data_IF_106146319838
#
_entry.id   IF_106146319838
#
_cell.length_a   1.000
_cell.length_b   1.000
_cell.length_c   1.000
_cell.angle_alpha   90.00
_cell.angle_beta   90.00
_cell.angle_gamma   90.00
#
_symmetry.space_group_name_H-M   'P 1'
#
loop_
_entity.id
_entity.type
_entity.pdbx_description
1 polymer ?
#
# COMPACT_ATOMS: atom_id res chain seq x y z
N UNK A 1 -7.87 -22.69 -7.17
CA UNK A 1 -7.96 -20.99 -7.04
C UNK A 1 -9.15 -20.34 -6.66
N UNK A 2 -8.55 -18.91 -5.59
CA UNK A 2 -9.72 -18.85 -4.59
C UNK A 2 -9.00 -16.86 -4.28
N UNK A 3 -10.06 -16.57 -4.84
CA UNK A 3 -9.99 -15.03 -4.31
C UNK A 3 -10.01 -14.49 -3.28
N UNK A 4 -8.74 -13.59 -2.38
CA UNK A 4 -8.25 -13.79 -1.35
C UNK A 4 -7.42 -15.15 -0.82
N UNK A 5 -8.79 -15.40 -0.31
CA UNK A 5 -8.58 -16.96 0.30
C UNK A 5 -8.21 -16.87 2.13
N UNK A 6 -7.91 -15.45 2.59
CA UNK A 6 -7.51 -15.04 3.54
C UNK A 6 -8.47 -15.15 4.59
N UNK A 7 -9.63 -15.26 4.69
CA UNK A 7 -10.52 -15.14 5.62
C UNK A 7 -11.85 -15.47 5.60
N UNK A 8 -12.70 -15.97 6.43
CA UNK A 8 -14.44 -16.39 6.30
C UNK A 8 -14.08 -18.12 5.44
N UNK A 9 -15.49 -17.97 4.77
CA UNK A 9 -15.76 -19.41 3.89
C UNK A 9 -14.72 -19.78 2.94
N UNK A 10 -13.89 -18.78 2.51
CA UNK A 10 -12.66 -18.43 1.21
C UNK A 10 -11.48 -19.36 2.07
N UNK A 11 -11.45 -18.45 3.37
CA UNK A 11 -10.23 -19.09 4.03
C UNK A 11 -9.80 -21.01 4.47
N UNK A 12 -11.46 -21.13 4.90
CA UNK A 12 -11.98 -22.73 4.87
C UNK A 12 -11.58 -23.65 4.04
N UNK A 13 -11.99 -23.16 2.64
CA UNK A 13 -11.96 -23.52 1.31
C UNK A 13 -10.25 -24.07 0.78
N UNK A 14 -9.55 -22.88 1.16
CA UNK A 14 -8.26 -22.93 1.05
C UNK A 14 -7.10 -23.52 1.76
N UNK A 15 -7.91 -23.87 3.26
CA UNK A 15 -6.98 -24.68 4.30
C UNK A 15 -7.40 -25.98 3.42
N UNK A 16 -8.80 -26.56 3.34
CA UNK A 16 -9.45 -27.88 2.94
C UNK A 16 -8.51 -28.23 1.66
N UNK A 17 -8.39 -27.19 0.77
CA UNK A 17 -7.88 -27.79 -0.55
C UNK A 17 -6.43 -28.12 0.23
N UNK A 18 -6.09 -27.57 1.09
CA UNK A 18 -3.87 -27.55 1.32
C UNK A 18 -4.31 -29.37 2.09
N UNK A 19 -5.05 -29.46 2.92
CA UNK A 19 -5.51 -30.19 3.49
C UNK A 19 -5.47 -31.80 2.76
N UNK A 20 -5.91 -31.65 1.39
CA UNK A 20 -6.59 -33.03 0.56
C UNK A 20 -4.94 -32.56 0.03
N UNK A 21 -3.79 -32.01 -0.31
CA UNK A 21 -3.08 -31.85 -1.23
C UNK A 21 -2.84 -31.22 -2.49
N UNK A 22 -4.22 -30.49 -2.74
CA UNK A 22 -4.41 -29.86 -3.37
C UNK A 22 -3.56 -28.59 -3.67
N UNK A 23 -3.05 -28.38 -4.74
CA UNK A 23 -2.09 -26.92 -5.38
C UNK A 23 -3.36 -25.94 -5.22
N UNK A 24 -2.34 -24.57 -4.20
CA UNK A 24 -3.23 -23.72 -4.24
C UNK A 24 -3.35 -22.66 -4.92
N UNK A 25 -3.92 -21.39 -5.57
CA UNK A 25 -3.62 -20.49 -6.00
C UNK A 25 -4.46 -19.44 -5.65
N UNK A 26 -4.01 -18.37 -4.92
CA UNK A 26 -4.77 -17.23 -4.60
C UNK A 26 -4.70 -15.85 -5.41
N UNK A 27 -6.05 -15.37 -5.90
CA UNK A 27 -6.19 -13.96 -6.49
C UNK A 27 -6.72 -12.68 -5.85
N UNK A 28 -5.98 -11.50 -6.37
CA UNK A 28 -6.64 -9.84 -5.57
C UNK A 28 -6.33 -9.19 -6.77
N UNK A 29 -6.82 -8.16 -6.95
CA UNK A 29 -6.19 -7.24 -7.75
C UNK A 29 -5.16 -6.73 -7.63
N UNK A 30 -4.30 -6.59 -8.32
CA UNK A 30 -2.88 -5.94 -7.84
C UNK A 30 -2.73 -3.77 -7.49
N UNK A 31 -2.09 -3.81 -7.03
CA UNK A 31 -2.07 -2.15 -6.62
C UNK A 31 -1.81 -1.64 -7.86
N UNK A 32 -1.53 -1.92 -8.81
CA UNK A 32 -1.34 -1.53 -10.36
C UNK A 32 -2.07 -1.25 -11.16
N UNK A 33 -3.03 -0.41 -11.86
CA UNK A 33 -3.91 -0.29 -12.67
C UNK A 33 -4.16 -1.80 -14.14
N UNK A 34 -5.11 -2.25 -14.25
CA UNK A 34 -5.53 -3.44 -15.24
C UNK A 34 -4.61 -4.52 -14.83
N UNK A 35 -4.21 -4.85 -13.73
CA UNK A 35 -3.25 -5.98 -13.17
C UNK A 35 -4.08 -6.61 -12.24
N UNK A 36 -3.46 -7.67 -11.67
CA UNK A 36 -3.72 -9.23 -11.10
C UNK A 36 -2.86 -9.66 -10.23
N UNK A 37 -2.94 -9.99 -8.98
CA UNK A 37 -1.91 -10.85 -8.33
C UNK A 37 -2.40 -12.37 -8.40
N UNK A 38 -1.75 -13.03 -9.22
CA UNK A 38 -1.62 -14.47 -9.07
C UNK A 38 -0.42 -15.26 -8.05
N UNK A 39 -1.12 -15.75 -7.18
CA UNK A 39 0.02 -16.32 -6.00
C UNK A 39 0.00 -17.48 -5.21
N UNK A 40 0.69 -18.77 -5.24
CA UNK A 40 0.42 -19.98 -4.89
C UNK A 40 0.78 -19.74 -3.08
N UNK A 41 1.07 -19.12 -2.46
CA UNK A 41 1.69 -18.56 -0.85
C UNK A 41 0.63 -18.11 -0.46
N UNK A 42 0.17 -17.02 -1.14
CA UNK A 42 -0.55 -16.42 -0.34
C UNK A 42 -0.94 -14.58 -1.05
N UNK A 43 -1.87 -13.54 -0.81
CA UNK A 43 -2.21 -12.08 -1.26
C UNK A 43 -1.36 -11.08 -0.15
N UNK A 44 -1.74 -10.14 -1.18
CA UNK A 44 -1.01 -8.74 0.33
C UNK A 44 -0.10 -9.74 0.96
N UNK A 45 0.35 -9.13 2.50
CA UNK A 45 1.12 -9.26 3.08
C UNK A 45 1.70 -11.20 3.33
N UNK A 46 0.52 -11.65 3.09
CA UNK A 46 0.94 -13.68 3.14
C UNK A 46 1.38 -13.76 1.68
N UNK A 47 1.99 -12.82 0.03
CA UNK A 47 2.50 -13.00 -0.57
C UNK A 47 3.85 -13.95 -0.60
N UNK A 48 4.29 -14.60 -1.97
CA UNK A 48 5.27 -14.71 -2.21
C UNK A 48 6.41 -13.88 -2.68
N UNK A 49 6.28 -12.56 -2.49
CA UNK A 49 7.65 -11.12 -3.20
C UNK A 49 8.12 -11.82 -2.02
N UNK A 50 9.89 -11.71 -3.15
CA UNK A 50 10.71 -11.18 -1.93
C UNK A 50 11.19 -9.95 -0.82
N UNK A 51 11.39 -9.98 0.18
CA UNK A 51 11.48 -8.61 1.30
C UNK A 51 12.77 -8.31 1.33
N UNK A 52 13.75 -8.83 0.29
CA UNK A 52 15.35 -7.86 0.67
C UNK A 52 15.69 -7.87 -1.01
N UNK A 53 16.46 -6.87 -1.01
CA UNK A 53 16.90 -6.66 -2.07
C UNK A 53 17.99 -7.20 -2.79
N UNK A 54 18.53 -8.25 -2.61
CA UNK A 54 19.06 -9.55 -3.49
C UNK A 54 18.47 -9.72 -4.48
N UNK A 55 17.30 -10.18 -4.40
CA UNK A 55 16.08 -10.66 -5.17
C UNK A 55 16.30 -9.71 -6.04
N UNK A 56 16.62 -8.56 -6.57
CA UNK A 56 16.48 -7.59 -7.18
C UNK A 56 17.52 -7.29 -7.93
N UNK A 57 18.54 -7.72 -7.48
CA UNK A 57 19.79 -7.37 -8.39
C UNK A 57 19.99 -7.94 -9.64
N UNK A 58 19.37 -9.20 -10.11
CA UNK A 58 19.68 -9.13 -11.79
C UNK A 58 18.37 -8.44 -12.53
N UNK A 59 18.30 -7.84 -11.55
CA UNK A 59 16.15 -6.76 -12.87
C UNK A 59 16.93 -5.67 -13.10
N UNK A 60 17.05 -5.21 -14.53
CA UNK A 60 17.08 -3.98 -14.88
C UNK A 60 16.47 -3.13 -14.86
N UNK A 61 16.19 -1.96 -14.33
CA UNK A 61 15.00 -0.85 -14.59
C UNK A 61 14.35 -0.93 -15.29
N UNK A 62 13.11 -0.51 -15.62
CA UNK A 62 12.30 0.00 -16.62
C UNK A 62 11.95 0.92 -16.38
N UNK A 63 12.10 2.26 -16.51
CA UNK A 63 11.75 3.66 -16.70
C UNK A 63 10.57 3.81 -17.25
N UNK A 64 10.51 3.27 -18.88
CA UNK A 64 9.67 3.39 -19.70
C UNK A 64 8.28 3.00 -19.22
N UNK A 65 8.26 1.58 -18.84
CA UNK A 65 7.02 1.07 -17.86
C UNK A 65 6.39 1.52 -17.09
N UNK A 66 7.66 1.83 -16.11
CA UNK A 66 7.28 2.63 -15.10
C UNK A 66 6.46 4.20 -14.76
N UNK A 67 6.71 4.87 -15.86
CA UNK A 67 6.47 6.26 -16.07
C UNK A 67 5.02 5.78 -16.58
N UNK A 68 4.90 5.28 -17.52
CA UNK A 68 3.58 4.54 -18.20
C UNK A 68 2.28 3.78 -17.27
N UNK A 69 3.01 3.45 -15.97
CA UNK A 69 2.00 2.52 -15.21
C UNK A 69 1.66 4.11 -14.20
N UNK A 70 2.52 5.05 -13.90
CA UNK A 70 2.52 6.27 -13.45
C UNK A 70 1.08 6.77 -13.64
N UNK A 71 0.92 7.02 -15.05
CA UNK A 71 0.32 7.97 -15.87
C UNK A 71 -1.12 7.39 -16.06
N UNK A 72 -1.06 5.88 -15.54
CA UNK A 72 -2.67 5.08 -15.72
C UNK A 72 -3.09 5.19 -14.42
N UNK A 73 -2.44 5.95 -13.26
CA UNK A 73 -3.36 5.94 -12.00
C UNK A 73 -4.04 7.07 -11.66
N UNK A 74 -5.53 6.56 -11.32
CA UNK A 74 -6.45 6.91 -10.80
C UNK A 74 -7.54 6.93 -9.72
N UNK A 75 -7.74 7.81 -8.89
CA UNK A 75 -8.40 7.89 -7.88
C UNK A 75 -9.81 6.94 -7.84
N UNK A 76 -9.97 6.09 -7.00
CA UNK A 76 -11.38 6.05 -6.63
C UNK A 76 -12.20 6.99 -6.34
N UNK A 77 -13.74 6.67 -7.52
CA UNK A 77 -15.00 6.96 -7.12
C UNK A 77 -15.50 6.75 -5.77
N UNK A 78 -15.60 8.32 -5.20
CA UNK A 78 -16.51 8.15 -4.10
C UNK A 78 -17.67 7.57 -3.92
N UNK A 79 -17.82 6.86 -2.61
CA UNK A 79 -19.11 6.17 -2.17
C UNK A 79 -19.83 7.65 -1.18
N UNK A 80 -19.57 8.08 -1.21
CA UNK A 80 -19.38 9.31 0.48
C UNK A 80 -19.64 11.06 -0.72
N UNK A 81 -20.47 11.19 -0.18
CA UNK A 81 -20.66 13.02 -0.56
C UNK A 81 -19.92 13.82 -0.02
N UNK A 82 -19.16 13.61 1.19
CA UNK A 82 -18.38 14.42 1.69
C UNK A 82 -16.98 14.25 1.65
N UNK A 83 -16.46 13.58 0.79
CA UNK A 83 -15.63 12.85 0.23
C UNK A 83 -15.17 13.34 -1.31
N UNK A 84 -14.72 14.30 -1.41
CA UNK A 84 -14.38 14.68 -2.91
C UNK A 84 -12.99 14.11 -3.83
N UNK A 85 -13.15 14.71 -4.98
CA UNK A 85 -11.87 14.50 -5.99
C UNK A 85 -11.40 15.68 -6.64
N UNK A 86 -11.03 16.93 -5.70
CA UNK A 86 -11.26 18.35 -6.77
C UNK A 86 -9.24 18.10 -6.50
N UNK A 87 -9.28 18.74 -7.99
CA UNK A 87 -7.71 19.36 -8.18
C UNK A 87 -7.08 20.41 -7.70
N UNK A 88 -7.80 21.33 -6.95
CA UNK A 88 -7.91 22.15 -6.37
C UNK A 88 -6.17 22.15 -5.92
N UNK A 89 -5.25 23.04 -6.21
CA UNK A 89 -3.79 23.28 -5.63
C UNK A 89 -3.90 23.43 -4.33
N UNK A 90 -2.85 22.78 -3.31
CA UNK A 90 -2.42 22.93 -2.41
C UNK A 90 -1.69 24.39 -2.15
N UNK A 91 -1.50 24.72 -1.08
CA UNK A 91 -0.37 26.10 -0.42
C UNK A 91 0.84 25.13 -0.83
N UNK A 92 1.85 26.03 -1.42
CA UNK A 92 3.40 25.50 -1.80
C UNK A 92 3.86 25.19 -0.53
N UNK A 93 3.53 26.07 0.69
CA UNK A 93 4.69 25.72 1.73
C UNK A 93 3.87 24.88 1.76
N UNK A 94 2.63 23.93 2.56
CA UNK A 94 2.17 23.17 3.36
C UNK A 94 3.41 21.98 2.98
N UNK A 95 3.83 21.51 4.14
CA UNK A 95 5.04 20.36 4.43
C UNK A 95 4.09 19.18 5.51
N UNK A 96 3.53 18.37 4.72
CA UNK A 96 2.97 17.24 5.02
C UNK A 96 3.20 15.73 4.41
N UNK A 97 2.77 14.62 5.22
CA UNK A 97 3.02 13.20 4.67
C UNK A 97 1.65 13.33 4.46
N UNK A 98 1.42 12.41 3.58
CA UNK A 98 -0.14 11.90 3.13
C UNK A 98 -0.22 11.00 3.86
N UNK A 99 -1.78 10.43 4.57
CA UNK A 99 -1.90 9.42 5.04
C UNK A 99 -3.60 9.42 4.37
N UNK A 100 -3.53 8.29 3.37
CA UNK A 100 -4.58 7.50 2.72
C UNK A 100 -5.05 6.62 3.83
N UNK A 101 -6.66 7.00 4.40
CA UNK A 101 -7.07 6.17 5.47
C UNK A 101 -7.78 4.96 4.43
N UNK A 102 -7.76 3.89 5.36
CA UNK A 102 -8.15 2.41 4.63
C UNK A 102 -9.40 2.25 5.13
N UNK A 103 -10.70 1.47 4.56
CA UNK A 103 -11.40 0.45 4.74
C UNK A 103 -11.16 0.12 6.39
N UNK A 104 -12.11 0.27 7.13
CA UNK A 104 -12.07 -0.34 8.59
C UNK A 104 -12.11 -1.96 8.74
N UNK A 105 -13.03 -2.54 7.63
CA UNK A 105 -13.51 -3.86 7.47
C UNK A 105 -12.98 -4.57 6.15
N UNK A 106 -11.45 -4.04 5.66
CA UNK A 106 -10.60 -4.36 5.07
C UNK A 106 -10.24 -5.37 5.17
N UNK A 107 -9.90 -6.75 4.33
CA UNK A 107 -8.90 -7.86 5.14
C UNK A 107 -7.75 -7.26 5.10
N UNK A 108 -6.96 -6.61 5.01
CA UNK A 108 -5.38 -5.93 5.26
C UNK A 108 -5.63 -5.04 6.18
N UNK A 109 -6.58 -4.75 6.93
CA UNK A 109 -6.22 -3.25 8.13
C UNK A 109 -6.92 -4.95 9.00
N UNK A 110 -7.66 -5.47 9.25
CA UNK A 110 -7.98 -6.89 9.65
C UNK A 110 -6.86 -7.49 10.05
N UNK A 111 -6.05 -8.21 9.25
CA UNK A 111 -4.98 -9.22 9.44
C UNK A 111 -3.74 -8.39 9.65
N UNK A 112 -3.22 -7.75 8.83
CA UNK A 112 -1.89 -7.16 8.67
C UNK A 112 -1.69 -5.30 9.07
N UNK A 113 -2.66 -5.28 10.34
CA UNK A 113 -2.29 -3.66 10.96
C UNK A 113 -1.39 -3.36 11.92
N UNK A 114 -0.81 -4.50 12.20
CA UNK A 114 0.21 -4.68 12.99
C UNK A 114 -0.03 -4.33 14.40
N UNK A 115 0.65 -3.25 15.03
CA UNK A 115 1.09 -2.94 16.36
C UNK A 115 -0.30 -1.78 16.19
N UNK A 116 -0.77 -1.46 15.62
CA UNK A 116 -1.72 -0.06 15.52
C UNK A 116 -2.80 -0.76 15.99
N UNK A 117 -3.05 -2.34 15.70
CA UNK A 117 -4.41 -2.91 15.70
C UNK A 117 -5.98 -3.03 15.01
N UNK A 118 -5.25 -1.58 14.11
CA UNK A 118 -6.81 -1.30 12.76
C UNK A 118 -6.81 0.30 12.93
N UNK A 119 -7.74 0.27 11.99
CA UNK A 119 -7.99 1.56 11.82
C UNK A 119 -8.16 3.23 12.85
N UNK A 120 -8.80 2.62 13.86
CA UNK A 120 -8.50 3.39 15.22
C UNK A 120 -7.67 3.18 15.84
N UNK A 121 -7.03 2.55 15.85
CA UNK A 121 -5.85 2.56 16.55
C UNK A 121 -4.26 3.28 16.26
N UNK A 122 -4.47 2.84 14.14
CA UNK A 122 -3.81 3.75 13.58
C UNK A 122 -3.74 5.44 13.21
N UNK A 123 -4.90 5.83 14.15
CA UNK A 123 -5.81 7.36 13.86
C UNK A 123 -4.91 7.94 15.10
N UNK A 124 -5.04 6.44 16.37
CA UNK A 124 -4.86 7.31 17.41
C UNK A 124 -3.01 7.63 17.62
N UNK A 125 -2.57 6.41 16.87
CA UNK A 125 -1.01 6.55 17.22
C UNK A 125 -0.47 7.79 16.47
N UNK A 126 -1.37 8.05 14.84
CA UNK A 126 -0.81 9.03 14.15
C UNK A 126 -0.89 10.91 15.20
N UNK A 127 -1.91 10.41 15.81
CA UNK A 127 -2.11 11.74 16.90
C UNK A 127 -0.70 11.95 17.74
N UNK A 128 -0.65 10.67 18.42
CA UNK A 128 0.76 10.19 19.34
C UNK A 128 1.61 11.13 18.86
N UNK A 129 2.15 10.28 17.35
CA UNK A 129 3.06 9.97 17.15
C UNK A 129 3.17 12.05 16.33
N UNK A 130 2.14 12.59 15.77
CA UNK A 130 2.53 13.69 15.42
C UNK A 130 2.91 14.77 16.27
N UNK A 131 2.83 14.84 17.25
CA UNK A 131 4.07 15.21 18.97
C UNK A 131 5.49 15.67 18.40
N UNK A 132 5.97 14.83 17.75
CA UNK A 132 7.42 14.28 17.32
C UNK A 132 7.94 15.21 16.03
N UNK A 133 6.69 15.74 15.45
CA UNK A 133 6.88 16.30 13.86
C UNK A 133 7.37 17.94 14.29
N UNK A 134 8.24 18.35 13.45
CA UNK A 134 9.04 19.41 13.40
C UNK A 134 7.77 20.72 13.09
N UNK A 135 7.88 22.05 13.51
CA UNK A 135 7.38 22.89 13.27
C UNK A 135 6.99 23.18 12.17
N UNK A 136 5.54 23.78 11.38
CA UNK A 136 4.93 23.70 10.19
C UNK A 136 4.89 22.57 9.61
N UNK A 137 4.87 20.65 10.39
CA UNK A 137 4.68 19.74 9.78
C UNK A 137 3.41 19.41 10.33
N UNK A 138 2.62 18.75 9.34
CA UNK A 138 1.45 17.50 10.02
C UNK A 138 1.23 16.51 8.98
N UNK A 139 0.45 15.89 9.44
CA UNK A 139 -0.12 14.60 9.33
C UNK A 139 -1.46 14.92 8.44
N UNK A 140 -1.53 14.59 6.97
CA UNK A 140 -2.88 15.25 6.22
C UNK A 140 -3.59 14.01 5.76
N UNK A 141 -4.51 13.64 6.56
CA UNK A 141 -5.53 12.13 6.31
C UNK A 141 -6.65 12.64 5.45
N UNK A 142 -6.99 11.62 4.96
CA UNK A 142 -8.27 11.21 3.58
C UNK A 142 -8.94 9.93 3.87
N UNK A 143 -10.11 10.54 3.90
CA UNK A 143 -10.93 9.45 4.25
C UNK A 143 -10.64 8.05 3.06
N UNK A 144 -11.08 6.99 3.17
CA UNK A 144 -10.98 6.01 2.07
C UNK A 144 -12.27 6.62 1.07
N UNK A 145 -12.58 6.44 -0.10
CA UNK A 145 -13.68 7.14 -1.35
C UNK A 145 -14.33 5.89 -0.65
N UNK A 146 -14.18 4.07 -0.99
CA UNK A 146 -15.59 3.09 -0.45
C UNK A 146 -15.37 3.26 1.28
N UNK A 147 -15.31 4.00 1.73
CA UNK A 147 -15.43 3.71 3.47
C UNK A 147 -16.76 4.38 3.43
N UNK A 148 -17.36 2.99 4.39
CA UNK A 148 -19.09 3.62 4.46
C UNK A 148 -19.30 4.23 5.70
N UNK A 149 -18.40 4.54 6.46
CA UNK A 149 -18.55 5.13 7.69
C UNK A 149 -17.70 6.24 7.93
N UNK A 150 -17.91 7.68 8.38
CA UNK A 150 -16.91 8.43 8.86
C UNK A 150 -15.93 7.70 9.75
N UNK A 151 -14.86 8.39 9.95
CA UNK A 151 -13.78 8.57 11.27
C UNK A 151 -13.39 9.90 11.49
N UNK A 152 -14.65 11.12 10.59
CA UNK A 152 -13.77 12.36 10.90
C UNK A 152 -13.47 12.35 12.27
N UNK A 153 -15.44 12.55 13.13
CA UNK A 153 -15.43 12.83 14.49
C UNK A 153 -13.83 12.69 15.90
N UNK A 154 -13.30 10.86 15.13
CA UNK A 154 -12.72 10.56 16.02
C UNK A 154 -11.03 11.83 15.25
N UNK A 155 -10.95 11.98 14.58
CA UNK A 155 -9.79 13.24 14.19
C UNK A 155 -9.95 14.80 14.81
N UNK A 156 -10.87 15.02 14.49
CA UNK A 156 -11.38 16.00 14.94
C UNK A 156 -11.38 16.51 16.33
N UNK A 157 -11.29 15.16 17.07
CA UNK A 157 -11.19 14.96 18.60
C UNK A 157 -9.66 15.03 19.09
N UNK A 158 -8.67 14.63 17.92
CA UNK A 158 -7.21 14.93 18.39
C UNK A 158 -6.91 15.99 17.77
N UNK A 159 -7.31 16.97 16.89
CA UNK A 159 -6.95 17.93 16.27
C UNK A 159 -6.83 18.92 17.63
N UNK A 160 -8.25 19.19 17.90
CA UNK A 160 -8.69 19.89 19.40
C UNK A 160 -8.11 19.77 20.58
N UNK A 161 -7.12 18.55 20.21
CA UNK A 161 -6.44 18.09 21.69
C UNK A 161 -5.09 18.49 21.37
N UNK A 162 -5.00 19.21 20.30
CA UNK A 162 -3.29 19.69 19.61
C UNK A 162 -2.68 18.85 18.84
N UNK A 163 -3.51 17.84 18.59
CA UNK A 163 -2.60 16.84 17.40
C UNK A 163 -1.97 17.73 16.15
N UNK A 164 -1.00 17.57 15.54
CA UNK A 164 -0.87 17.95 13.97
C UNK A 164 -1.35 17.30 12.74
N UNK A 165 -2.66 17.17 13.04
CA UNK A 165 -3.27 16.10 12.06
C UNK A 165 -4.46 17.39 10.91
N UNK A 166 -4.22 17.28 9.93
CA UNK A 166 -5.23 17.84 9.19
C UNK A 166 -6.21 16.67 8.17
N UNK A 167 -7.52 16.99 8.38
CA UNK A 167 -8.35 16.12 7.39
C UNK A 167 -9.16 17.08 6.02
N UNK A 168 -8.58 16.42 4.77
CA UNK A 168 -8.90 16.75 3.75
C UNK A 168 -9.29 15.91 3.10
N UNK A 169 -10.90 15.56 3.03
CA UNK A 169 -11.83 14.89 2.09
C UNK A 169 -11.88 15.17 0.99
N UNK A 170 -11.77 16.71 0.28
CA UNK A 170 -12.06 17.27 -0.38
C UNK A 170 -11.59 17.32 -1.59
N UNK A 171 -10.06 16.86 -1.37
CA UNK A 171 -8.88 16.97 -2.79
C UNK A 171 -9.03 15.42 -3.15
N UNK A 172 -8.92 15.18 -4.27
CA UNK A 172 -8.14 14.00 -4.77
C UNK A 172 -6.83 13.60 -4.18
N UNK A 173 -7.19 12.08 -4.28
CA UNK A 173 -5.66 11.58 -3.71
C UNK A 173 -4.62 11.44 -4.15
N UNK A 174 -4.62 11.50 -5.48
CA UNK A 174 -2.90 11.56 -5.66
C UNK A 174 -2.53 12.82 -6.36
N UNK A 175 -3.55 13.66 -6.18
CA UNK A 175 -3.24 15.11 -5.77
C UNK A 175 -2.80 15.79 -5.00
N UNK A 176 -3.14 14.80 -3.50
CA UNK A 176 -2.42 14.75 -2.05
C UNK A 176 -1.09 14.15 -1.99
N UNK A 177 -0.95 13.27 -2.48
CA UNK A 177 0.16 12.75 -3.13
C UNK A 177 1.03 12.92 -3.43
N UNK A 178 0.84 13.74 -4.82
CA UNK A 178 2.12 14.35 -5.66
C UNK A 178 2.15 15.69 -4.71
N UNK A 179 1.38 16.62 -4.00
CA UNK A 179 1.74 17.30 -3.41
C UNK A 179 2.59 17.61 -2.05
N UNK A 180 2.57 16.15 -1.53
CA UNK A 180 3.48 15.35 -0.21
C UNK A 180 4.51 15.35 -0.45
N UNK A 181 5.24 15.34 1.12
CA UNK A 181 6.63 15.02 1.33
C UNK A 181 6.97 13.86 0.91
N UNK A 182 6.03 12.87 1.68
CA UNK A 182 5.79 11.25 1.79
C UNK A 182 4.74 10.90 1.92
N UNK A 183 4.55 9.52 2.33
CA UNK A 183 3.13 8.72 2.24
C UNK A 183 3.38 8.09 3.27
N UNK A 184 2.40 7.78 4.78
CA UNK A 184 2.44 7.32 5.84
C UNK A 184 1.33 5.98 5.56
N UNK A 185 1.73 5.15 5.80
CA UNK A 185 -0.12 3.89 5.93
C UNK A 185 0.21 2.80 6.22
N UNK A 186 -0.84 2.17 7.04
CA UNK A 186 -0.82 0.83 7.74
C UNK A 186 -0.21 -0.10 6.86
N UNK A 187 -1.11 -0.50 5.63
CA UNK A 187 -0.43 -1.26 4.58
C UNK A 187 -0.74 -1.06 3.40
N UNK A 188 -1.62 -0.11 2.87
CA UNK A 188 -2.54 0.64 1.47
C UNK A 188 -1.63 0.42 0.43
N UNK A 189 -2.20 -0.22 -0.88
CA UNK A 189 -1.81 -0.23 -1.93
C UNK A 189 -1.17 1.43 -2.54
N UNK A 190 -1.82 2.78 -1.71
CA UNK A 190 -1.22 3.61 -2.17
C UNK A 190 0.26 3.90 -1.33
N UNK A 191 0.62 2.84 -0.66
CA UNK A 191 2.15 3.48 -0.10
C UNK A 191 2.72 3.02 -1.20
N UNK A 192 2.62 1.37 -1.85
CA UNK A 192 3.51 1.03 -3.10
C UNK A 192 3.30 2.13 -4.17
N UNK A 193 1.71 2.71 -4.50
CA UNK A 193 1.79 3.88 -5.90
C UNK A 193 2.69 5.04 -5.45
N UNK A 194 2.37 5.32 -4.03
CA UNK A 194 3.40 6.26 -3.89
C UNK A 194 4.75 6.42 -4.13
N UNK A 195 5.45 5.17 -4.31
CA UNK A 195 6.87 4.80 -5.08
C UNK A 195 7.08 5.25 -6.92
N UNK A 196 6.09 5.64 -7.64
CA UNK A 196 5.88 5.63 -8.97
C UNK A 196 6.02 7.49 -8.95
N UNK A 197 5.79 8.10 -7.70
CA UNK A 197 5.69 9.28 -7.71
C UNK A 197 6.84 9.75 -6.45
N UNK A 198 8.24 9.07 -7.09
CA UNK A 198 9.31 9.31 -6.03
C UNK A 198 9.29 9.79 -4.34
N UNK A 199 7.73 9.15 -4.17
CA UNK A 199 7.88 9.70 -2.28
C UNK A 199 8.31 8.73 -1.59
N UNK A 200 9.41 9.16 -0.78
CA UNK A 200 9.29 8.07 0.61
C UNK A 200 8.05 7.34 1.21
N UNK A 201 7.73 6.59 2.11
CA UNK A 201 6.83 5.80 2.00
C UNK A 201 7.12 5.09 3.90
N UNK A 202 6.59 5.75 4.99
CA UNK A 202 6.31 5.20 6.02
C UNK A 202 5.39 4.39 6.07
N UNK A 203 5.44 2.64 6.69
CA UNK A 203 4.64 1.73 6.58
C UNK A 203 4.47 1.06 8.24
N UNK A 204 3.20 1.22 8.75
CA UNK A 204 3.05 0.99 10.28
C UNK A 204 2.78 -0.61 10.38
N UNK A 205 2.02 -0.88 9.15
CA UNK A 205 1.49 -2.20 8.97
C UNK A 205 2.27 -3.93 8.83
N UNK A 206 2.28 -4.87 8.33
CA UNK A 206 2.66 -5.78 7.24
C UNK A 206 2.47 -5.17 5.93
N UNK A 207 3.15 -5.17 5.25
CA UNK A 207 3.39 -4.72 3.71
C UNK A 207 4.47 -5.34 3.21
N UNK A 208 4.38 -6.30 2.15
CA UNK A 208 5.24 -6.86 0.94
C UNK A 208 6.54 -5.93 1.20
N UNK A 209 6.14 -4.49 0.15
CA UNK A 209 7.23 -3.58 0.20
C UNK A 209 7.63 -2.82 0.84
N UNK A 210 7.72 -3.06 2.19
CA UNK A 210 8.23 -2.46 3.84
C UNK A 210 9.15 -3.01 3.57
N UNK A 211 10.47 -3.02 3.48
CA UNK A 211 11.88 -3.63 3.59
C UNK A 211 12.69 -2.56 3.32
N UNK A 212 14.30 -2.51 4.25
CA UNK A 212 15.19 -1.67 3.50
C UNK A 212 15.74 -0.97 2.50
N UNK A 213 15.51 0.02 2.35
CA UNK A 213 15.46 0.68 1.04
C UNK A 213 14.32 0.85 0.29
N UNK A 214 13.60 0.42 0.27
CA UNK A 214 12.67 0.50 -0.60
C UNK A 214 11.51 1.26 0.25
N UNK A 215 11.47 0.80 1.48
CA UNK A 215 10.73 1.71 2.21
C UNK A 215 10.83 1.83 3.55
N UNK A 216 10.24 2.68 4.95
CA UNK A 216 10.96 2.89 6.10
C UNK A 216 9.41 1.87 7.01
N UNK A 217 9.97 0.76 7.46
CA UNK A 217 8.47 0.11 8.92
C UNK A 217 9.00 0.78 10.09
N UNK A 218 7.83 1.25 10.39
CA UNK A 218 7.49 1.58 11.67
C UNK A 218 7.07 0.47 12.59
N UNK A 219 7.68 -0.36 12.96
CA UNK A 219 7.56 -1.57 13.69
C UNK A 219 6.83 -1.33 15.68
N UNK A 220 6.79 -0.12 15.76
CA UNK A 220 6.64 0.06 16.98
C UNK A 220 6.12 2.62 17.34
N UNK A 221 5.24 2.57 17.88
CA UNK A 221 5.18 4.02 18.22
C UNK A 221 6.26 4.82 18.48
N UNK A 222 7.58 4.37 19.29
CA UNK A 222 8.57 4.54 19.26
C UNK A 222 8.98 5.24 17.84
N UNK A 223 9.14 4.18 17.12
CA UNK A 223 10.23 3.91 15.81
C UNK A 223 9.63 4.85 14.71
N UNK A 224 7.86 5.14 14.80
CA UNK A 224 6.88 5.92 13.97
C UNK A 224 7.53 7.43 14.58
N UNK A 225 7.27 7.98 15.77
CA UNK A 225 7.85 9.09 16.17
C UNK A 225 9.26 9.35 16.13
N UNK A 226 10.05 8.48 15.47
CA UNK A 226 11.43 8.75 15.64
C UNK A 226 11.56 9.44 13.80
N UNK A 227 10.81 8.26 13.10
CA UNK A 227 10.57 8.49 11.58
C UNK A 227 10.39 10.01 11.39
N UNK A 228 9.16 10.31 12.44
CA UNK A 228 8.65 11.73 12.41
C UNK A 228 9.13 12.97 12.60
N UNK A 229 10.03 12.97 13.19
CA UNK A 229 11.05 13.56 14.31
C UNK A 229 11.95 14.60 13.40
N UNK A 230 12.25 14.06 11.63
CA UNK A 230 12.72 14.21 10.65
C UNK A 230 12.29 13.77 9.18
N UNK A 231 10.61 14.16 8.89
CA UNK A 231 10.61 13.89 7.62
C UNK A 231 11.44 14.28 6.38
N UNK A 232 12.33 15.28 6.31
CA UNK A 232 13.02 15.34 5.08
C UNK A 232 14.29 14.28 4.98
N UNK A 233 14.41 13.78 6.43
CA UNK A 233 15.46 12.60 5.97
C UNK A 233 15.01 11.74 5.82
N UNK A 234 13.87 11.31 5.34
CA UNK A 234 12.80 10.25 4.91
C UNK A 234 13.34 10.38 3.43
N UNK A 235 14.31 9.18 2.91
CA UNK A 235 14.53 8.99 1.43
C UNK A 235 14.08 7.64 1.28
N UNK A 236 15.35 6.73 0.38
CA UNK A 236 14.90 5.96 -0.57
C UNK A 236 16.03 5.22 -1.38
N UNK A 237 16.17 4.31 -1.63
CA UNK A 237 17.05 3.54 -2.60
C UNK A 237 16.75 3.43 -3.98
N UNK A 238 16.67 4.43 -4.89
CA UNK A 238 16.06 4.91 -5.91
C UNK A 238 16.13 3.67 -7.58
N UNK A 239 17.02 3.43 -7.13
CA UNK A 239 17.86 2.22 -8.37
C UNK A 239 17.16 0.61 -7.62
N UNK A 240 17.18 0.33 -6.32
CA UNK A 240 16.58 -0.43 -5.78
C UNK A 240 15.38 -0.66 -6.35
N UNK A 241 14.62 0.36 -6.26
CA UNK A 241 13.01 0.73 -6.15
C UNK A 241 12.63 0.63 -7.43
N UNK A 242 13.16 1.02 -8.27
CA UNK A 242 13.05 0.99 -10.15
C UNK A 242 13.16 -0.47 -10.12
N UNK A 243 14.51 -1.17 -10.08
CA UNK A 243 14.37 -2.83 -9.94
C UNK A 243 12.94 -3.40 -9.24
N UNK A 244 12.70 -3.14 -7.99
CA UNK A 244 11.91 -4.11 -7.43
C UNK A 244 10.47 -3.59 -8.02
N UNK A 245 10.03 -1.89 -8.80
CA UNK A 245 8.79 -1.94 -8.97
C UNK A 245 8.52 -2.64 -10.91
N UNK A 246 9.77 -2.89 -11.44
CA UNK A 246 10.07 -3.36 -12.62
C UNK A 246 9.52 -4.52 -12.60
N UNK A 247 10.36 -5.20 -11.61
CA UNK A 247 9.97 -7.04 -11.28
C UNK A 247 8.80 -6.90 -11.09
N UNK A 248 8.01 -5.89 -10.11
CA UNK A 248 6.77 -6.40 -9.56
C UNK A 248 5.43 -6.38 -11.04
N UNK A 249 5.79 -5.40 -12.22
CA UNK A 249 4.97 -4.90 -13.18
C UNK A 249 5.44 -6.02 -13.96
N UNK A 250 6.48 -6.25 -14.23
CA UNK A 250 6.78 -7.63 -15.32
C UNK A 250 6.36 -8.93 -15.16
N UNK A 251 7.04 -9.25 -13.57
CA UNK A 251 7.27 -10.60 -13.66
C UNK A 251 6.35 -11.33 -12.12
N UNK A 252 6.17 -10.11 -11.78
CA UNK A 252 5.30 -10.79 -10.43
C UNK A 252 3.27 -10.25 -10.82
N UNK A 253 2.84 -9.49 -11.36
CA UNK A 253 1.92 -8.86 -11.80
C UNK A 253 1.57 -9.58 -13.20
N UNK A 254 0.58 -9.67 -13.08
CA UNK A 254 -0.40 -10.11 -14.65
C UNK A 254 -1.29 -9.19 -15.14
N UNK A 255 -1.30 -9.33 -16.46
CA UNK A 255 -2.15 -7.71 -17.17
C UNK A 255 -3.66 -8.69 -17.33
N UNK A 256 -4.67 -7.72 -17.60
CA UNK A 256 -5.67 -8.80 -17.19
C UNK A 256 -6.71 -7.49 -17.79
N UNK A 257 -7.52 -7.90 -18.89
CA UNK A 257 -8.42 -6.70 -19.61
C UNK A 257 -9.58 -6.90 -18.99
N UNK A 258 -9.99 -7.61 -18.26
CA UNK A 258 -10.99 -7.82 -17.51
C UNK A 258 -11.66 -9.01 -17.94
N UNK A 259 -11.46 -10.10 -19.09
CA UNK A 259 -11.99 -10.90 -19.35
C UNK A 259 -10.43 -12.50 -19.55
N UNK A 260 -9.92 -11.86 -20.32
CA UNK A 260 -8.68 -12.72 -20.57
C UNK A 260 -7.51 -12.12 -20.17
N UNK A 261 -6.19 -12.98 -19.85
CA UNK A 261 -4.76 -12.58 -19.69
C UNK A 261 -4.50 -12.30 -20.85
N UNK A 262 -3.71 -11.34 -20.86
CA UNK A 262 -3.31 -10.09 -21.79
C UNK A 262 -1.96 -11.26 -22.45
N UNK A 263 -1.40 -11.36 -21.94
CA UNK A 263 0.53 -12.13 -22.27
C UNK A 263 -0.09 -14.05 -21.50
N UNK A 264 0.00 -14.21 -22.32
CA UNK A 264 0.12 -16.19 -21.96
C UNK A 264 1.59 -16.34 -21.27
N UNK A 265 2.28 -15.65 -22.00
CA UNK A 265 3.51 -15.75 -21.31
C UNK A 265 3.47 -15.88 -19.92
N UNK A 266 2.92 -15.32 -19.62
CA UNK A 266 2.88 -14.77 -17.89
C UNK A 266 2.07 -16.28 -16.92
N UNK A 267 1.32 -16.88 -17.67
CA UNK A 267 0.84 -18.22 -16.90
C UNK A 267 1.63 -19.25 -16.89
N UNK A 268 2.72 -19.56 -17.73
CA UNK A 268 3.93 -20.65 -17.26
C UNK A 268 4.96 -19.97 -16.25
N UNK A 269 4.93 -18.81 -15.68
CA UNK A 269 5.29 -18.25 -15.08
C UNK A 269 4.87 -18.15 -13.27
N UNK A 270 3.30 -18.53 -13.30
CA UNK A 270 2.36 -18.37 -12.70
C UNK A 270 2.35 -20.34 -12.21
N UNK A 271 2.49 -20.97 -13.38
CA UNK A 271 2.17 -22.39 -13.22
C UNK A 271 4.00 -22.85 -12.48
N UNK A 272 4.96 -22.53 -12.78
CA UNK A 272 5.81 -22.63 -11.97
C UNK A 272 6.07 -22.51 -10.71
N UNK A 273 5.19 -21.33 -9.99
CA UNK A 273 5.21 -20.77 -8.84
C UNK A 273 4.36 -21.69 -8.14
N UNK A 274 3.10 -22.64 -8.50
CA UNK A 274 2.26 -23.96 -8.06
C UNK A 274 3.25 -25.02 -8.06
N UNK A 275 3.61 -25.60 -8.95
CA UNK A 275 4.43 -26.69 -8.94
C UNK A 275 5.69 -26.75 -8.05
N UNK A 276 6.27 -25.56 -7.36
CA UNK A 276 7.46 -25.43 -6.57
C UNK A 276 8.54 -26.16 -7.39
N UNK A 277 9.92 -25.95 -6.42
CA UNK A 277 10.73 -25.83 -7.73
C UNK A 277 10.90 -27.37 -8.04
N UNK A 278 11.30 -27.87 -8.63
CA UNK A 278 11.71 -29.31 -9.68
C UNK A 278 12.55 -29.68 -8.78
N UNK A 279 12.62 -30.79 -8.17
CA UNK A 279 14.27 -31.07 -7.61
C UNK A 279 15.01 -31.75 -8.74
N UNK A 280 15.88 -31.27 -9.79
CA UNK A 280 16.31 -31.79 -10.19
C UNK A 280 17.78 -32.71 -9.74
#
# INVERSE_FOLDING_TARGET
>A
MCWQGLTGTRRAFIEGARDAGAPTLFAELAPLPGRWTLDAQGVNAENSVPRRWEAYDAVAPNYELLAGLREAFEARQPRRRDVGQSDAPLPEDARFLFVPLQVPDDSQMILFAGWCGGLEGFIDALAEASAALPEGWHLRLKEHPSAKRSVRARIERHIAAGARLELDNARDSFAQLEASAGVLTVNSSMGLQAMFFDKPVIVTGEAFFAFEGVAHPAGSPQELAQLLADPDALGHDGDLRARFLTWLAHDYYIDFDGKALIDSAQLGRITKKIEGPQDS
#
